data_IF_308712049740
#
_entry.id   IF_308712049740
#
_cell.length_a   1.000
_cell.length_b   1.000
_cell.length_c   1.000
_cell.angle_alpha   90.00
_cell.angle_beta   90.00
_cell.angle_gamma   90.00
#
_symmetry.space_group_name_H-M   'P 1'
#
loop_
_entity.id
_entity.type
_entity.pdbx_description
1 polymer ?
#
# COMPACT_ATOMS: atom_id res chain seq x y z
N UNK A 1 10.78 12.55 11.32
CA UNK A 1 9.56 11.74 10.51
C UNK A 1 9.06 12.18 9.73
N UNK A 2 8.62 11.89 8.38
CA UNK A 2 8.61 12.59 7.10
C UNK A 2 7.59 12.09 6.47
N UNK A 3 6.03 12.91 6.07
CA UNK A 3 5.30 12.19 5.12
C UNK A 3 5.03 13.26 3.84
N UNK A 4 4.96 12.01 3.36
CA UNK A 4 4.44 12.14 1.53
C UNK A 4 2.88 11.92 1.50
N UNK A 5 2.41 12.48 0.35
CA UNK A 5 1.03 12.34 0.05
C UNK A 5 1.38 12.54 -1.45
N UNK A 6 0.50 11.24 -1.89
CA UNK A 6 0.11 10.95 -3.62
C UNK A 6 -1.12 11.11 -3.93
N UNK A 7 -1.91 11.91 -3.61
CA UNK A 7 -3.43 12.39 -3.96
C UNK A 7 -4.38 11.26 -2.95
N UNK A 8 -5.65 11.65 -3.28
CA UNK A 8 -6.62 10.93 -2.94
C UNK A 8 -6.47 10.77 -1.48
N UNK A 9 -6.14 9.23 -0.57
CA UNK A 9 -5.73 9.04 0.20
C UNK A 9 -4.91 8.44 0.83
N UNK A 10 -3.95 8.12 -0.16
CA UNK A 10 -2.70 7.75 -0.30
C UNK A 10 -1.52 8.59 0.07
N UNK A 11 -0.73 8.14 1.03
CA UNK A 11 0.17 8.75 2.11
C UNK A 11 1.17 7.88 1.95
N UNK A 12 2.64 8.04 2.51
CA UNK A 12 3.49 7.30 2.92
C UNK A 12 3.96 8.17 3.88
N UNK A 13 4.85 7.37 5.21
CA UNK A 13 4.74 7.99 6.70
C UNK A 13 5.91 7.10 6.59
N UNK A 14 7.18 7.92 6.85
CA UNK A 14 8.50 7.56 7.27
C UNK A 14 9.10 7.95 8.40
N UNK A 15 9.04 7.15 8.97
CA UNK A 15 9.54 7.12 10.61
C UNK A 15 11.55 6.33 10.43
N UNK A 16 11.83 6.48 11.58
CA UNK A 16 13.42 6.14 11.90
C UNK A 16 13.32 4.26 11.84
N UNK A 17 12.56 4.26 12.00
CA UNK A 17 12.00 2.26 11.93
C UNK A 17 11.42 2.13 11.07
N UNK A 18 10.27 2.12 10.45
CA UNK A 18 9.21 1.64 9.34
C UNK A 18 9.16 2.46 8.27
N UNK A 19 8.51 2.23 7.54
CA UNK A 19 7.99 3.37 5.93
C UNK A 19 7.17 2.30 5.94
N UNK A 20 5.80 3.17 6.11
CA UNK A 20 4.02 2.79 6.21
C UNK A 20 3.58 3.51 5.11
N UNK A 21 3.02 2.49 3.87
CA UNK A 21 2.21 3.41 3.28
C UNK A 21 0.64 2.94 3.45
N UNK A 22 -0.18 3.89 3.28
CA UNK A 22 -1.74 3.80 4.14
C UNK A 22 -2.56 4.34 2.26
N UNK A 23 -3.21 3.41 2.41
CA UNK A 23 -4.37 3.38 1.38
C UNK A 23 -3.71 3.40 -0.17
N UNK A 24 -2.65 2.48 -0.80
CA UNK A 24 -2.32 3.43 -1.80
C UNK A 24 -2.40 3.10 -3.31
N UNK A 25 -3.60 4.03 -3.37
CA UNK A 25 -4.20 4.36 -4.86
C UNK A 25 -3.54 5.27 -6.02
N UNK A 26 -2.49 3.85 -6.33
CA UNK A 26 -1.55 4.36 -6.88
C UNK A 26 -1.31 3.91 -8.49
N UNK A 27 -2.53 2.99 -8.89
CA UNK A 27 -2.75 3.13 -10.06
C UNK A 27 -4.52 3.51 -10.86
N UNK A 28 -4.18 4.42 -11.56
CA UNK A 28 -5.44 5.25 -11.69
C UNK A 28 -5.78 6.40 -10.95
N UNK A 29 -5.18 6.81 -10.08
CA UNK A 29 -5.54 7.94 -9.30
C UNK A 29 -4.92 9.30 -9.87
N UNK A 30 -6.01 10.44 -9.80
CA UNK A 30 -5.19 11.27 -11.77
C UNK A 30 -4.35 12.44 -10.56
N UNK A 31 -4.23 12.24 -9.49
CA UNK A 31 -3.22 13.02 -8.50
C UNK A 31 -1.86 12.73 -8.82
N UNK A 32 -2.09 11.09 -9.28
CA UNK A 32 -0.15 10.73 -9.16
C UNK A 32 -0.19 9.55 -10.11
N UNK A 33 0.65 10.11 -11.15
CA UNK A 33 0.64 9.51 -12.74
C UNK A 33 2.28 8.85 -12.59
N UNK A 34 2.78 8.89 -11.57
CA UNK A 34 4.31 8.01 -11.64
C UNK A 34 4.38 6.54 -11.33
N UNK A 35 3.63 6.06 -10.91
CA UNK A 35 3.27 4.53 -11.10
C UNK A 35 3.59 4.22 -9.24
N UNK A 36 3.48 2.79 -8.89
CA UNK A 36 3.64 2.48 -7.49
C UNK A 36 4.99 1.95 -7.17
N UNK A 37 6.03 1.89 -8.19
CA UNK A 37 7.16 1.49 -8.19
C UNK A 37 8.26 2.34 -6.96
N UNK A 38 8.15 3.26 -6.91
CA UNK A 38 8.44 4.43 -6.07
C UNK A 38 8.23 4.48 -4.86
N UNK A 39 6.37 4.72 -4.50
CA UNK A 39 6.32 4.77 -3.54
C UNK A 39 6.42 3.23 -2.48
N UNK A 40 6.41 2.43 -3.19
CA UNK A 40 6.75 0.83 -3.06
C UNK A 40 8.16 0.51 -2.08
N UNK A 41 9.29 1.44 -2.78
CA UNK A 41 10.44 1.20 -2.50
C UNK A 41 11.07 1.27 -0.90
N UNK A 42 11.51 0.38 -0.20
CA UNK A 42 11.93 -0.15 1.03
C UNK A 42 10.62 -0.07 2.11
N UNK A 43 9.57 -0.15 1.87
CA UNK A 43 7.60 0.16 2.45
C UNK A 43 8.00 -1.56 3.52
N UNK A 44 7.83 -1.15 4.62
CA UNK A 44 7.55 -2.18 5.56
C UNK A 44 5.68 -2.79 6.27
N UNK A 45 5.32 -1.82 5.93
CA UNK A 45 4.01 -1.69 6.35
C UNK A 45 3.25 -1.19 4.83
N UNK A 46 1.56 -2.44 4.83
CA UNK A 46 0.61 -1.56 4.21
C UNK A 46 -0.23 -1.45 5.08
N UNK A 47 -1.30 -0.54 5.03
CA UNK A 47 -2.47 -0.22 5.83
C UNK A 47 -3.60 0.23 4.73
N UNK A 48 -4.87 -0.62 5.20
CA UNK A 48 -5.82 -0.50 4.15
C UNK A 48 -6.87 -0.27 5.04
N UNK A 49 -7.81 0.97 4.75
CA UNK A 49 -8.37 1.23 5.57
C UNK A 49 -9.70 0.74 5.73
N UNK A 50 -10.09 -0.03 4.41
CA UNK A 50 -11.19 -0.53 3.92
C UNK A 50 -11.38 -0.98 2.40
N UNK A 51 -12.01 -1.92 1.68
CA UNK A 51 -11.89 -2.18 0.43
C UNK A 51 -12.39 -1.98 -1.14
N UNK A 52 -12.51 -0.61 -0.79
CA UNK A 52 -13.05 0.03 -2.09
C UNK A 52 -11.68 0.19 -2.98
N UNK A 53 -11.89 0.31 -4.34
CA UNK A 53 -10.96 0.30 -5.63
C UNK A 53 -9.80 1.77 -5.19
N UNK A 54 -10.58 2.77 -4.74
CA UNK A 54 -9.75 4.17 -4.66
C UNK A 54 -8.76 4.14 -3.55
N UNK A 55 -8.84 3.40 -2.54
CA UNK A 55 -8.15 2.67 -1.48
C UNK A 55 -6.73 1.73 -2.04
N UNK A 56 -7.52 0.40 -2.10
CA UNK A 56 -6.84 -0.71 -2.64
C UNK A 56 -5.45 -0.58 -3.94
N UNK A 57 -6.11 -0.15 -4.77
CA UNK A 57 -5.58 0.08 -5.97
C UNK A 57 -3.92 0.01 -6.12
N UNK A 58 -2.95 -0.81 -6.58
CA UNK A 58 -1.61 -1.02 -6.29
C UNK A 58 -0.81 -1.31 -5.04
N UNK A 59 -1.92 -2.14 -3.86
CA UNK A 59 -2.08 -2.62 -2.97
C UNK A 59 -0.60 -4.04 -2.92
N UNK A 60 -1.16 -4.73 -3.90
CA UNK A 60 -0.89 -6.01 -4.32
C UNK A 60 0.50 -5.79 -5.35
N UNK A 61 0.65 -5.08 -5.91
CA UNK A 61 1.91 -4.90 -6.60
C UNK A 61 3.16 -4.20 -5.55
N UNK A 62 2.58 -2.98 -4.47
CA UNK A 62 3.85 -3.29 -3.97
C UNK A 62 3.99 -4.38 -2.48
N UNK A 63 3.29 -4.85 -2.08
CA UNK A 63 2.70 -5.98 -1.05
C UNK A 63 3.81 -6.72 -1.86
N UNK A 64 3.40 -7.90 -2.89
CA UNK A 64 4.66 -8.27 -3.67
C UNK A 64 5.91 -8.17 -3.87
N UNK A 65 6.39 -6.56 -4.09
CA UNK A 65 7.92 -6.26 -4.36
C UNK A 65 8.48 -5.72 -3.15
N UNK A 66 7.65 -5.45 -2.08
CA UNK A 66 8.51 -5.08 -0.87
C UNK A 66 8.46 -6.27 0.11
N UNK A 67 7.38 -7.23 0.17
CA UNK A 67 7.55 -8.26 1.09
C UNK A 67 6.73 -7.59 2.71
N UNK A 68 5.95 -6.29 2.27
CA UNK A 68 5.28 -5.39 3.53
C UNK A 68 4.14 -6.25 4.17
N UNK A 69 4.16 -5.72 5.45
CA UNK A 69 3.30 -6.68 6.48
C UNK A 69 1.66 -5.66 5.97
N UNK A 70 1.21 -6.49 5.90
CA UNK A 70 -0.35 -6.12 5.28
C UNK A 70 -1.13 -6.15 6.61
N UNK A 71 -1.72 -4.40 6.76
CA UNK A 71 -1.83 -4.38 8.03
C UNK A 71 -4.14 -4.00 7.55
N UNK A 72 -4.77 -4.49 7.61
CA UNK A 72 -6.24 -3.94 7.13
C UNK A 72 -7.57 -5.02 8.52
N UNK A 73 -8.51 -5.17 8.17
CA UNK A 73 -9.62 -6.09 8.50
C UNK A 73 -9.66 -7.38 8.27
N UNK A 74 -10.31 -7.78 8.56
CA UNK A 74 -10.02 -9.46 8.45
C UNK A 74 -10.55 -9.98 6.61
N UNK A 75 -11.37 -9.19 6.34
CA UNK A 75 -12.34 -9.32 5.07
C UNK A 75 -11.32 -9.00 4.22
N UNK A 76 -10.35 -7.55 4.03
CA UNK A 76 -9.62 -7.36 3.11
C UNK A 76 -8.82 -7.79 3.40
N UNK A 77 -8.05 -8.23 4.16
CA UNK A 77 -6.79 -9.17 4.64
C UNK A 77 -7.19 -10.41 3.43
N UNK A 78 -7.97 -11.01 3.56
CA UNK A 78 -8.32 -12.44 2.93
C UNK A 78 -8.54 -12.79 1.81
N UNK A 79 -9.25 -10.98 1.32
CA UNK A 79 -9.31 -10.86 -0.34
C UNK A 79 -8.09 -10.51 -0.73
N UNK A 80 -7.37 -9.81 -0.47
CA UNK A 80 -5.79 -9.26 -1.11
C UNK A 80 -4.70 -11.62 -0.99
N UNK A 81 -5.20 -11.96 0.30
CA UNK A 81 -4.36 -13.10 0.21
C UNK A 81 -5.42 -14.25 -0.77
N UNK A 82 -6.30 -14.12 -1.45
CA UNK A 82 -7.12 -14.81 -2.61
C UNK A 82 -6.76 -14.36 -3.80
N UNK A 83 -5.98 -12.81 -3.57
CA UNK A 83 -5.49 -12.41 -5.15
C UNK A 83 -3.90 -12.53 -5.30
N UNK A 84 -3.33 -13.10 -3.80
CA UNK A 84 -1.92 -13.43 -4.19
C UNK A 84 -1.35 -12.68 -3.37
N UNK A 85 -1.92 -12.10 -2.69
CA UNK A 85 -0.90 -11.67 -1.04
C UNK A 85 0.25 -12.74 -0.28
N UNK A 86 0.94 -12.75 0.09
CA UNK A 86 1.32 -14.23 0.61
C UNK A 86 2.76 -13.43 1.61
N UNK A 87 2.85 -14.18 2.83
CA UNK A 87 4.28 -13.63 3.75
C UNK A 87 5.30 -14.53 3.16
N UNK A 88 5.28 -14.91 1.59
CA UNK A 88 6.33 -15.68 1.27
C UNK A 88 7.58 -14.41 1.00
N UNK A 89 8.36 -13.61 0.96
CA UNK A 89 9.63 -13.35 0.41
C UNK A 89 10.57 -14.44 -0.62
#
# INVERSE_FOLDING_TARGET
>A
MKLTWYGHSAFRIETTDAKILIDPYLIGNPSWTSGWEGPAEGVTHVLLTHGHSDHISGALEVLGKSGAMLVANFEVCMYLVGRGASDKK
#
